data_IF_561210567027
#
_entry.id   IF_561210567027
#
_cell.length_a   1.000
_cell.length_b   1.000
_cell.length_c   1.000
_cell.angle_alpha   90.00
_cell.angle_beta   90.00
_cell.angle_gamma   90.00
#
_symmetry.space_group_name_H-M   'P 1'
#
loop_
_entity.id
_entity.type
_entity.pdbx_description
1 polymer ?
#
# COMPACT_ATOMS: atom_id res chain seq x y z
N UNK A 1 -19.88 -4.30 -2.41
CA UNK A 1 -19.30 -4.09 -3.37
C UNK A 1 -17.78 -3.36 -3.79
N UNK A 2 -16.87 -4.14 -3.53
CA UNK A 2 -15.76 -4.43 -3.05
C UNK A 2 -14.85 -3.90 -4.48
N UNK A 3 -14.32 -2.71 -4.12
CA UNK A 3 -13.45 -2.18 -5.26
C UNK A 3 -12.05 -1.69 -4.75
N UNK A 4 -11.00 -2.20 -4.40
CA UNK A 4 -9.87 -2.50 -5.85
C UNK A 4 -9.58 -0.64 -5.95
N UNK A 5 -8.69 0.09 -4.74
CA UNK A 5 -8.23 1.56 -5.15
C UNK A 5 -6.67 1.23 -4.69
N UNK A 6 -5.92 0.40 -5.44
CA UNK A 6 -4.29 1.32 -6.17
C UNK A 6 -3.57 1.01 -4.92
N UNK A 7 -3.44 -0.20 -5.13
CA UNK A 7 -1.35 -0.84 -5.19
C UNK A 7 -0.65 -0.04 -6.40
N UNK A 8 0.07 0.25 -6.42
CA UNK A 8 0.78 0.62 -7.91
C UNK A 8 1.35 -1.08 -8.03
N UNK A 9 0.56 -1.20 -9.38
CA UNK A 9 1.22 -2.48 -9.97
C UNK A 9 2.44 -2.38 -10.42
N UNK A 10 3.19 -3.72 -10.03
CA UNK A 10 4.83 -4.23 -10.51
C UNK A 10 4.68 -5.58 -11.48
N UNK A 11 5.01 -5.87 -12.24
CA UNK A 11 4.32 -6.37 -12.96
C UNK A 11 4.66 -8.19 -12.77
N UNK A 12 3.13 -8.79 -12.93
CA UNK A 12 3.06 -10.16 -12.62
C UNK A 12 4.25 -10.63 -14.07
N UNK A 13 4.99 -11.40 -13.80
CA UNK A 13 6.08 -12.12 -14.36
C UNK A 13 4.97 -13.47 -14.15
N UNK A 14 4.02 -13.72 -14.77
CA UNK A 14 3.75 -15.43 -15.45
C UNK A 14 3.86 -16.51 -14.38
N UNK A 15 2.19 -16.45 -13.39
CA UNK A 15 2.35 -17.45 -13.10
C UNK A 15 1.27 -18.18 -14.00
N UNK A 16 2.06 -19.32 -14.53
CA UNK A 16 1.42 -20.80 -14.77
C UNK A 16 1.14 -21.55 -13.94
N UNK A 17 0.39 -21.98 -14.12
CA UNK A 17 -0.46 -23.10 -13.46
C UNK A 17 -0.19 -25.37 -14.36
N UNK A 18 0.45 -25.43 -13.75
CA UNK A 18 0.60 -27.30 -13.99
C UNK A 18 1.47 -27.88 -12.79
N UNK A 19 0.32 -27.58 -11.61
CA UNK A 19 0.20 -29.30 -10.62
C UNK A 19 1.32 -29.81 -10.35
N UNK A 20 2.51 -29.62 -10.07
CA UNK A 20 3.32 -30.35 -8.62
C UNK A 20 3.92 -29.68 -7.57
N UNK A 21 3.52 -29.98 -6.41
CA UNK A 21 3.49 -29.56 -5.27
C UNK A 21 5.13 -29.52 -4.98
N UNK A 22 6.07 -28.53 -5.45
CA UNK A 22 7.37 -28.28 -5.39
C UNK A 22 7.38 -27.50 -3.76
N UNK A 23 7.64 -27.83 -2.69
CA UNK A 23 8.14 -26.84 -1.46
C UNK A 23 9.64 -26.37 -1.62
N UNK A 24 9.69 -25.42 -2.40
CA UNK A 24 10.63 -24.27 -2.40
C UNK A 24 10.30 -23.17 -1.46
N UNK A 25 10.43 -24.21 0.09
CA UNK A 25 10.46 -22.83 1.09
C UNK A 25 11.30 -21.85 0.55
N UNK A 26 10.33 -20.63 0.16
CA UNK A 26 11.27 -19.68 -0.10
C UNK A 26 11.62 -18.84 1.31
N UNK A 27 13.08 -18.69 0.84
CA UNK A 27 13.75 -17.89 2.12
C UNK A 27 12.55 -16.89 2.66
N UNK A 28 11.95 -16.69 3.71
CA UNK A 28 11.46 -15.55 4.20
C UNK A 28 12.02 -14.35 4.37
N UNK A 29 12.50 -13.83 3.70
CA UNK A 29 13.35 -12.40 3.22
C UNK A 29 13.77 -11.81 2.15
N UNK A 30 13.60 -11.62 1.35
CA UNK A 30 12.91 -9.65 1.71
C UNK A 30 12.29 -9.56 0.91
N UNK A 31 10.75 -9.46 0.83
CA UNK A 31 10.14 -8.79 0.15
C UNK A 31 9.99 -7.36 0.66
N UNK A 32 9.72 -6.22 0.54
CA UNK A 32 9.14 -4.62 0.62
C UNK A 32 8.27 -4.58 0.73
N UNK A 33 7.26 -5.87 1.16
CA UNK A 33 5.73 -6.31 1.43
C UNK A 33 5.71 -5.39 2.78
N UNK A 34 4.51 -4.77 3.29
CA UNK A 34 3.83 -3.99 4.17
C UNK A 34 3.27 -5.25 4.89
N UNK A 35 3.94 -5.35 6.22
CA UNK A 35 3.55 -6.62 7.04
C UNK A 35 2.16 -7.14 6.95
N UNK A 36 1.47 -8.33 6.86
CA UNK A 36 0.26 -8.82 6.69
C UNK A 36 -0.67 -7.83 8.58
N UNK A 37 0.22 -7.66 9.57
CA UNK A 37 -0.59 -6.82 10.19
C UNK A 37 -0.43 -5.53 10.28
N UNK A 38 0.24 -4.73 9.51
CA UNK A 38 -0.13 -3.05 8.79
C UNK A 38 -1.15 -3.05 7.79
N UNK A 39 -1.80 -4.15 7.09
CA UNK A 39 -2.60 -4.33 6.62
C UNK A 39 -3.87 -4.28 6.90
N UNK A 40 -3.99 -5.49 7.67
CA UNK A 40 -4.73 -5.20 8.81
C UNK A 40 -5.39 -4.00 9.66
N UNK A 41 -4.43 -3.61 10.81
CA UNK A 41 -4.59 -2.29 11.12
C UNK A 41 -5.04 -1.22 9.55
N UNK A 42 -4.20 -0.73 8.73
CA UNK A 42 -5.22 -0.25 7.92
C UNK A 42 -6.60 -0.27 7.23
N UNK A 43 -6.47 -1.77 7.13
CA UNK A 43 -7.79 -2.25 7.09
C UNK A 43 -9.07 -2.22 7.47
N UNK A 44 -9.00 -2.42 8.94
CA UNK A 44 -10.07 -2.11 10.30
C UNK A 44 -9.97 -0.65 10.70
N UNK A 45 -9.33 0.26 9.89
CA UNK A 45 -8.98 1.75 10.01
C UNK A 45 -10.62 2.58 9.93
N UNK A 46 -11.30 3.46 10.89
CA UNK A 46 -12.89 4.42 10.66
C UNK A 46 -11.66 5.63 9.93
N UNK A 47 -11.96 5.15 8.66
CA UNK A 47 -11.85 6.45 7.50
C UNK A 47 -13.14 6.79 7.15
N UNK A 48 -13.23 8.18 6.68
CA UNK A 48 -14.63 8.39 5.82
C UNK A 48 -13.96 8.61 3.99
N UNK A 49 -15.02 7.85 4.04
CA UNK A 49 -14.95 8.10 1.92
C UNK A 49 -14.74 9.25 1.13
N UNK A 50 -14.53 10.43 1.71
CA UNK A 50 -14.04 12.10 1.50
C UNK A 50 -12.64 11.71 0.39
N UNK A 51 -12.53 12.45 -0.50
CA UNK A 51 -11.67 12.25 -1.51
C UNK A 51 -11.06 13.75 -1.25
N UNK A 52 -9.67 13.92 -0.18
CA UNK A 52 -9.06 15.15 -0.17
C UNK A 52 -7.70 14.42 0.08
N UNK A 53 -7.01 13.92 -1.27
CA UNK A 53 -5.74 13.72 -1.11
C UNK A 53 -4.59 14.24 -0.68
N UNK A 54 -3.49 13.76 -0.31
CA UNK A 54 -2.29 13.85 0.37
C UNK A 54 -1.04 13.13 -0.31
N UNK A 55 -0.21 13.85 -0.28
CA UNK A 55 1.23 13.18 -0.60
C UNK A 55 2.08 13.41 0.24
N UNK A 56 2.02 11.58 0.80
CA UNK A 56 3.24 11.59 2.05
C UNK A 56 4.68 11.22 1.40
N UNK A 57 5.67 11.08 2.51
CA UNK A 57 7.40 11.55 2.42
C UNK A 57 7.86 10.44 1.65
N UNK A 58 6.48 9.44 1.32
CA UNK A 58 6.81 7.54 0.80
C UNK A 58 6.16 7.85 -0.73
N UNK A 59 6.73 9.53 -1.31
CA UNK A 59 5.80 9.42 -2.54
C UNK A 59 4.62 8.96 -2.84
N UNK A 60 3.76 8.50 -2.12
CA UNK A 60 2.36 7.78 -2.00
C UNK A 60 1.45 8.62 -1.96
N UNK A 61 0.47 8.26 -3.06
CA UNK A 61 -1.18 9.16 -2.44
C UNK A 61 -1.81 8.64 -1.53
N UNK A 62 -1.92 9.57 -0.56
CA UNK A 62 -3.30 9.01 -0.13
C UNK A 62 -4.56 9.69 -0.12
N UNK A 63 -5.82 8.90 -0.40
CA UNK A 63 -7.08 9.64 -0.78
C UNK A 63 -7.65 10.11 0.25
N UNK A 64 -7.10 10.31 1.41
CA UNK A 64 -7.77 11.17 2.14
C UNK A 64 -6.56 11.17 3.80
N UNK A 65 -6.65 12.88 4.96
CA UNK A 65 -5.77 12.70 5.41
C UNK A 65 -5.91 11.47 6.26
N UNK A 66 -7.40 11.08 7.06
CA UNK A 66 -7.45 9.83 7.89
C UNK A 66 -6.91 8.48 7.03
N UNK A 67 -6.74 8.46 5.89
CA UNK A 67 -5.94 7.02 5.41
C UNK A 67 -4.54 7.62 5.72
N UNK A 68 -3.64 8.51 5.59
CA UNK A 68 -2.78 8.69 5.96
C UNK A 68 -2.44 8.63 7.29
N UNK A 69 -3.16 9.44 8.50
CA UNK A 69 -2.82 9.01 9.89
C UNK A 69 -3.23 7.75 10.02
N UNK A 70 -4.41 6.74 9.54
CA UNK A 70 -4.50 5.45 9.98
C UNK A 70 -2.96 4.30 9.54
N UNK A 71 -2.33 5.18 8.26
CA UNK A 71 -1.24 4.52 8.08
C UNK A 71 0.14 4.88 9.39
N UNK A 72 -0.15 5.90 10.07
CA UNK A 72 1.24 6.60 10.40
C UNK A 72 0.71 5.72 11.80
N UNK A 73 -0.23 5.74 12.51
CA UNK A 73 -0.93 5.03 13.68
C UNK A 73 -0.44 3.38 13.90
N UNK A 74 -0.94 2.49 12.26
CA UNK A 74 -0.44 1.20 12.10
C UNK A 74 0.74 0.97 12.49
N UNK A 75 1.89 2.12 12.64
CA UNK A 75 3.32 1.98 12.13
C UNK A 75 4.20 2.78 10.87
N UNK A 76 3.81 3.00 10.00
CA UNK A 76 4.25 3.69 9.29
C UNK A 76 5.02 5.28 9.45
N UNK A 77 6.20 5.04 9.19
CA UNK A 77 7.04 6.56 9.76
C UNK A 77 6.94 7.60 8.48
N UNK A 78 6.42 8.01 7.72
CA UNK A 78 5.75 8.93 6.69
C UNK A 78 5.03 10.45 7.33
N UNK A 79 5.23 11.11 6.93
CA UNK A 79 4.80 12.60 7.02
C UNK A 79 4.17 13.28 5.36
N UNK A 80 3.44 14.16 5.89
CA UNK A 80 2.80 14.63 4.95
C UNK A 80 3.93 15.77 4.36
N UNK A 81 3.81 15.56 2.88
CA UNK A 81 4.99 16.68 2.17
C UNK A 81 3.67 17.52 1.76
N UNK A 82 3.29 17.29 1.12
CA UNK A 82 2.30 18.15 0.13
C UNK A 82 0.38 17.42 0.38
N UNK A 83 -0.38 18.78 0.69
CA UNK A 83 -1.75 19.07 0.05
C UNK A 83 -1.99 18.82 -1.25
N UNK A 84 -2.92 17.54 -1.92
CA UNK A 84 -2.68 16.76 -2.93
C UNK A 84 -1.99 15.74 -3.39
N UNK A 85 -2.26 15.17 -4.55
CA UNK A 85 -1.45 14.12 -5.40
C UNK A 85 -0.17 14.25 -5.33
N UNK A 86 0.63 13.39 -5.05
CA UNK A 86 1.89 13.34 -5.39
C UNK A 86 2.53 13.43 -6.60
N UNK A 87 3.07 14.42 -7.11
CA UNK A 87 4.02 14.67 -8.76
C UNK A 87 4.48 13.05 -9.06
N UNK A 88 4.36 12.72 -10.43
CA UNK A 88 5.39 11.98 -10.88
C UNK A 88 6.68 12.77 -11.03
N UNK A 89 6.81 11.70 -10.65
CA UNK A 89 9.03 12.24 -10.43
C UNK A 89 9.38 12.52 -11.22
N UNK A 90 9.36 12.95 -12.64
CA UNK A 90 9.59 13.32 -13.83
C UNK A 90 9.44 14.79 -13.84
N UNK A 91 10.31 15.12 -13.30
CA UNK A 91 10.42 16.83 -13.42
C UNK A 91 11.65 17.22 -13.92
#
# INVERSE_FOLDING_TARGET
FPLVWIYPEIPQAAMDFHGLAIFFAAPSGVTNLPSETFLRCVDNCPTTSEYNPVCGSDMQSYHNMAKFGCAVSCGARIRVIRVGTCLPVNG
#
